data_IF_017542222115
#
_entry.id   IF_017542222115
#
_cell.length_a   1.000
_cell.length_b   1.000
_cell.length_c   1.000
_cell.angle_alpha   90.00
_cell.angle_beta   90.00
_cell.angle_gamma   90.00
#
_symmetry.space_group_name_H-M   'P 1'
#
loop_
_entity.id
_entity.type
_entity.pdbx_description
1 polymer ?
#
# COMPACT_ATOMS: atom_id res chain seq x y z
N UNK A 1 -50.56 -9.38 41.80
CA UNK A 1 -51.21 -9.02 40.40
C UNK A 1 -50.62 -8.54 39.40
N UNK A 2 -50.35 -8.86 38.81
CA UNK A 2 -49.33 -7.74 38.01
C UNK A 2 -50.23 -7.28 36.91
N UNK A 3 -49.64 -6.71 36.19
CA UNK A 3 -50.39 -5.52 35.46
C UNK A 3 -50.90 -6.10 34.01
N UNK A 4 -50.68 -7.03 33.70
CA UNK A 4 -50.81 -8.32 32.79
C UNK A 4 -52.48 -8.58 32.75
N UNK A 5 -52.71 -9.08 34.07
CA UNK A 5 -53.91 -9.62 34.36
C UNK A 5 -55.45 -8.81 34.51
N UNK A 6 -55.39 -7.40 34.42
CA UNK A 6 -56.00 -6.84 34.90
C UNK A 6 -56.48 -5.97 33.12
N UNK A 7 -55.16 -5.86 32.70
CA UNK A 7 -55.73 -5.53 31.12
C UNK A 7 -56.25 -6.73 30.15
N UNK A 8 -56.06 -8.01 30.57
CA UNK A 8 -56.61 -9.18 29.86
C UNK A 8 -57.50 -9.87 30.33
N UNK A 9 -57.92 -9.61 31.25
CA UNK A 9 -59.60 -9.87 32.00
C UNK A 9 -60.90 -9.46 31.43
N UNK A 10 -61.11 -9.66 30.37
CA UNK A 10 -62.00 -8.63 29.35
C UNK A 10 -62.99 -8.68 30.06
N UNK A 11 -63.67 -9.73 31.00
CA UNK A 11 -64.94 -10.28 31.47
C UNK A 11 -64.76 -9.84 32.94
N UNK A 12 -64.18 -9.04 33.59
CA UNK A 12 -63.75 -8.76 34.81
C UNK A 12 -64.26 -9.88 36.00
N UNK A 13 -64.18 -10.76 35.53
CA UNK A 13 -64.06 -12.06 36.53
C UNK A 13 -63.24 -12.76 37.49
N UNK A 14 -62.13 -11.80 37.12
CA UNK A 14 -60.77 -11.78 37.86
C UNK A 14 -59.87 -13.22 37.69
N UNK A 15 -60.39 -13.49 36.30
CA UNK A 15 -59.49 -15.11 36.28
C UNK A 15 -59.53 -14.84 34.84
N UNK A 16 -58.60 -15.23 33.88
CA UNK A 16 -57.76 -15.13 32.54
C UNK A 16 -58.71 -16.82 32.06
N UNK A 17 -59.34 -16.35 31.21
CA UNK A 17 -60.04 -17.87 30.81
C UNK A 17 -59.51 -17.94 29.14
N UNK A 18 -59.54 -19.41 29.14
CA UNK A 18 -58.74 -19.87 27.43
C UNK A 18 -58.63 -19.05 26.49
N UNK A 19 -59.47 -18.49 26.17
CA UNK A 19 -59.85 -17.69 24.65
C UNK A 19 -58.85 -16.35 25.25
N UNK A 20 -59.12 -15.97 26.34
CA UNK A 20 -57.81 -14.36 26.10
C UNK A 20 -56.83 -15.02 26.51
N UNK A 21 -56.25 -15.69 27.53
CA UNK A 21 -54.95 -16.73 27.37
C UNK A 21 -54.15 -16.11 25.69
N UNK A 22 -55.23 -17.29 24.86
CA UNK A 22 -55.04 -17.43 23.71
C UNK A 22 -54.80 -16.31 22.99
N UNK A 23 -55.42 -15.46 22.97
CA UNK A 23 -55.35 -13.73 22.57
C UNK A 23 -53.78 -13.71 23.02
N UNK A 24 -53.72 -12.71 24.26
CA UNK A 24 -52.31 -12.58 25.20
C UNK A 24 -51.32 -13.73 24.71
N UNK A 25 -51.26 -14.80 24.43
CA UNK A 25 -50.10 -15.46 23.42
C UNK A 25 -49.71 -15.10 21.96
N UNK A 26 -50.96 -14.88 21.09
CA UNK A 26 -51.27 -14.44 19.92
C UNK A 26 -50.77 -12.92 19.99
N UNK A 27 -51.00 -12.35 20.73
CA UNK A 27 -50.11 -10.81 20.68
C UNK A 27 -48.59 -10.87 21.03
N UNK A 28 -48.10 -11.50 22.12
CA UNK A 28 -46.79 -11.77 22.64
C UNK A 28 -45.87 -11.96 21.61
N UNK A 29 -46.50 -13.35 20.56
CA UNK A 29 -45.88 -13.60 19.58
C UNK A 29 -45.73 -13.09 18.47
N UNK A 30 -46.82 -12.02 18.46
CA UNK A 30 -46.75 -10.98 17.25
C UNK A 30 -45.88 -9.82 17.23
N UNK A 31 -45.24 -9.53 19.23
CA UNK A 31 -44.93 -8.80 19.31
C UNK A 31 -43.41 -9.23 19.25
N UNK A 32 -42.97 -10.39 19.78
CA UNK A 32 -41.59 -11.58 19.90
C UNK A 32 -41.14 -11.11 18.44
N UNK A 33 -42.11 -11.73 16.74
CA UNK A 33 -41.65 -11.41 15.83
C UNK A 33 -41.11 -10.59 14.94
N UNK A 34 -41.89 -9.27 15.97
CA UNK A 34 -41.98 -7.54 15.28
C UNK A 34 -40.40 -7.21 16.05
N UNK A 35 -40.24 -7.62 17.03
CA UNK A 35 -38.90 -7.38 17.86
C UNK A 35 -37.87 -8.61 16.93
N UNK A 36 -37.86 -8.93 17.20
CA UNK A 36 -37.24 -10.30 16.00
C UNK A 36 -36.62 -9.81 14.63
N UNK A 37 -37.72 -9.14 13.88
CA UNK A 37 -37.79 -8.43 12.99
C UNK A 37 -36.68 -7.31 12.57
N UNK A 38 -36.92 -6.21 13.92
CA UNK A 38 -36.20 -5.01 13.85
C UNK A 38 -34.99 -5.26 14.27
N UNK A 39 -34.70 -6.67 15.38
CA UNK A 39 -33.28 -6.83 15.73
C UNK A 39 -32.37 -7.34 14.04
N UNK A 40 -32.77 -7.65 13.37
CA UNK A 40 -32.36 -8.35 12.10
C UNK A 40 -32.22 -7.25 11.00
N UNK A 41 -33.29 -6.08 11.30
CA UNK A 41 -33.06 -5.02 10.40
C UNK A 41 -31.65 -3.74 10.72
N UNK A 42 -32.05 -3.87 12.37
CA UNK A 42 -30.60 -3.47 12.84
C UNK A 42 -29.13 -4.22 12.09
N UNK A 43 -29.04 -5.33 12.45
CA UNK A 43 -27.54 -6.10 12.26
C UNK A 43 -27.36 -6.02 10.71
N UNK A 44 -28.28 -6.15 9.89
CA UNK A 44 -28.29 -5.35 8.43
C UNK A 44 -27.71 -3.89 8.14
N UNK A 45 -28.53 -3.18 8.73
CA UNK A 45 -27.70 -1.96 9.03
C UNK A 45 -26.34 -1.89 9.42
N UNK A 46 -26.39 -2.39 10.22
CA UNK A 46 -24.30 -2.49 10.57
C UNK A 46 -23.79 -2.93 10.01
N UNK A 47 -24.07 -3.88 9.01
CA UNK A 47 -23.42 -4.54 8.63
C UNK A 47 -22.88 -4.15 7.15
N UNK A 48 -23.81 -3.29 6.68
CA UNK A 48 -23.69 -2.36 5.21
C UNK A 48 -22.93 -0.99 6.22
N UNK A 49 -23.25 -0.61 7.40
CA UNK A 49 -22.27 0.63 7.61
C UNK A 49 -20.75 0.56 7.87
N UNK A 50 -20.81 -1.16 8.17
CA UNK A 50 -18.93 -1.42 8.36
C UNK A 50 -18.20 -2.02 7.09
N UNK A 51 -19.18 -2.16 6.18
CA UNK A 51 -18.59 -2.52 4.37
C UNK A 51 -18.18 -0.90 4.13
N UNK A 52 -19.19 0.28 4.02
CA UNK A 52 -19.04 1.46 3.88
C UNK A 52 -17.89 2.20 4.34
N UNK A 53 -17.11 1.48 5.85
CA UNK A 53 -15.82 2.03 6.27
C UNK A 53 -14.94 1.30 6.10
N UNK A 54 -15.15 -0.09 5.34
CA UNK A 54 -14.35 -0.84 4.99
C UNK A 54 -13.52 -0.13 3.63
N UNK A 55 -14.55 0.00 2.65
CA UNK A 55 -14.57 0.55 1.37
C UNK A 55 -13.75 2.07 1.60
N UNK A 56 -14.28 2.80 2.17
CA UNK A 56 -13.96 4.18 2.72
C UNK A 56 -12.05 3.71 2.80
N UNK A 57 -11.58 2.92 4.20
CA UNK A 57 -10.83 3.08 4.14
C UNK A 57 -9.75 2.28 3.03
N UNK A 58 -10.30 1.19 2.46
CA UNK A 58 -9.66 0.77 1.64
C UNK A 58 -9.16 1.57 0.36
N UNK A 59 -10.16 2.56 -0.10
CA UNK A 59 -9.61 3.58 -0.86
C UNK A 59 -8.47 4.70 -0.36
N UNK A 60 -8.51 5.05 1.17
CA UNK A 60 -7.90 6.07 1.91
C UNK A 60 -6.14 5.31 1.35
N UNK A 61 -6.09 3.97 1.52
CA UNK A 61 -4.68 3.07 1.80
C UNK A 61 -4.38 3.01 0.52
N UNK A 62 -5.25 2.75 -0.76
CA UNK A 62 -4.57 2.78 -2.38
C UNK A 62 -4.44 4.43 -2.51
N UNK A 63 -5.11 4.93 -2.06
CA UNK A 63 -4.94 6.60 -2.51
C UNK A 63 -3.59 7.35 -1.85
N UNK A 64 -3.05 6.87 -0.82
CA UNK A 64 -2.12 7.11 0.05
C UNK A 64 -1.40 6.16 -0.22
N UNK A 65 -1.02 4.92 -1.15
CA UNK A 65 0.05 3.54 -1.46
C UNK A 65 0.35 4.65 -3.07
N UNK A 66 -0.75 4.65 -3.74
CA UNK A 66 -0.41 5.81 -5.14
C UNK A 66 0.37 6.96 -4.83
N UNK A 67 -0.14 7.86 -3.80
CA UNK A 67 0.79 9.09 -3.42
C UNK A 67 2.25 8.94 -3.10
N UNK A 68 2.21 7.94 -2.33
CA UNK A 68 3.59 7.04 -2.14
C UNK A 68 4.51 6.80 -3.37
N UNK A 69 3.84 6.37 -4.13
CA UNK A 69 4.58 5.35 -5.74
C UNK A 69 4.83 7.02 -6.40
N UNK A 70 3.60 8.09 -6.43
CA UNK A 70 4.09 9.22 -7.08
C UNK A 70 5.25 10.06 -6.97
N UNK A 71 5.53 9.84 -5.03
CA UNK A 71 6.53 10.76 -4.84
C UNK A 71 7.51 9.89 -4.74
N UNK A 72 7.83 9.10 -5.29
CA UNK A 72 8.96 8.47 -5.61
C UNK A 72 9.25 9.04 -6.79
N UNK A 73 10.27 10.10 -6.67
CA UNK A 73 10.78 10.62 -7.87
C UNK A 73 11.74 10.02 -8.42
N UNK A 74 12.16 9.78 -9.71
CA UNK A 74 12.70 9.10 -10.74
C UNK A 74 14.52 9.48 -10.70
N UNK A 75 13.87 11.00 -10.26
CA UNK A 75 15.33 12.08 -9.91
C UNK A 75 15.85 11.21 -8.36
N UNK A 76 15.49 10.83 -7.77
CA UNK A 76 16.46 10.15 -6.57
C UNK A 76 17.38 9.08 -6.98
N UNK A 77 16.63 8.32 -8.46
CA UNK A 77 16.67 7.38 -8.52
C UNK A 77 18.34 7.61 -9.70
N UNK A 78 18.33 8.66 -10.35
CA UNK A 78 18.73 9.32 -11.63
C UNK A 78 20.22 9.65 -10.98
N UNK A 79 19.56 10.73 -10.14
CA UNK A 79 21.06 11.45 -8.91
C UNK A 79 22.17 10.23 -8.11
N UNK A 80 21.20 9.06 -7.65
CA UNK A 80 22.19 7.75 -7.37
C UNK A 80 22.60 7.01 -7.97
N UNK A 81 22.33 7.08 -9.76
CA UNK A 81 23.02 6.33 -10.41
C UNK A 81 23.76 7.56 -11.19
N UNK A 82 24.02 8.50 -11.23
CA UNK A 82 24.87 9.49 -11.20
C UNK A 82 26.33 9.66 -10.82
N UNK A 83 25.80 9.56 -9.38
CA UNK A 83 26.88 9.57 -7.96
C UNK A 83 27.62 8.73 -8.35
N UNK A 84 27.00 7.59 -8.96
CA UNK A 84 27.99 6.27 -8.90
C UNK A 84 28.84 6.44 -10.42
N UNK A 85 28.02 6.82 -11.45
CA UNK A 85 29.15 6.90 -12.11
C UNK A 85 30.17 8.52 -12.21
N UNK A 86 29.91 9.26 -11.79
CA UNK A 86 30.75 10.13 -11.03
C UNK A 86 32.02 9.92 -10.44
N UNK A 87 31.70 8.76 -9.81
CA UNK A 87 32.62 7.95 -8.62
C UNK A 87 33.75 6.73 -9.68
N UNK A 88 32.82 6.30 -10.01
CA UNK A 88 33.70 5.20 -11.14
C UNK A 88 34.58 6.27 -12.08
N UNK A 89 34.38 7.37 -12.64
CA UNK A 89 34.71 8.10 -13.44
C UNK A 89 36.24 8.80 -12.57
N UNK A 90 36.15 8.93 -11.43
CA UNK A 90 37.26 9.52 -10.89
C UNK A 90 38.04 8.27 -10.69
N UNK A 91 37.97 7.61 -10.94
CA UNK A 91 38.51 6.25 -10.17
C UNK A 91 39.48 5.77 -11.70
N UNK A 92 38.79 5.88 -12.79
CA UNK A 92 39.41 5.68 -14.36
C UNK A 92 40.34 6.67 -14.39
N UNK A 93 39.74 8.22 -14.24
CA UNK A 93 40.62 8.83 -14.37
C UNK A 93 42.17 9.00 -13.34
N UNK A 94 41.87 8.62 -12.22
CA UNK A 94 43.27 8.35 -11.49
C UNK A 94 43.97 7.60 -12.05
N UNK A 95 43.73 6.22 -12.46
CA UNK A 95 44.07 5.06 -13.14
C UNK A 95 44.99 5.72 -14.10
N UNK A 96 44.02 6.47 -15.18
CA UNK A 96 44.62 6.59 -16.58
C UNK A 96 45.84 7.91 -16.23
N UNK A 97 46.22 8.26 -14.86
CA UNK A 97 47.29 9.29 -14.55
C UNK A 97 47.99 8.56 -13.93
N UNK A 98 47.81 7.37 -13.00
CA UNK A 98 49.30 6.34 -12.99
C UNK A 98 49.83 5.34 -14.16
N UNK A 99 48.79 5.13 -15.15
CA UNK A 99 49.30 4.90 -16.42
C UNK A 99 50.29 5.61 -16.92
N UNK A 100 50.11 7.34 -17.75
CA UNK A 100 50.40 8.07 -18.07
C UNK A 100 52.37 8.75 -17.23
N UNK A 101 51.98 8.09 -15.65
CA UNK A 101 53.15 8.71 -15.37
C UNK A 101 54.01 6.90 -15.22
N UNK A 102 53.65 5.77 -16.04
CA UNK A 102 54.41 4.67 -16.08
C UNK A 102 54.41 4.45 -17.58
N UNK A 103 54.71 5.27 -18.46
CA UNK A 103 54.43 5.16 -19.48
C UNK A 103 56.07 4.96 -20.13
N UNK A 104 56.21 3.32 -20.70
CA UNK A 104 57.64 3.12 -21.44
C UNK A 104 58.44 4.04 -22.16
N UNK A 105 59.33 4.27 -22.15
CA UNK A 105 60.67 4.99 -22.71
C UNK A 105 60.59 4.31 -24.17
N UNK A 106 60.73 3.39 -24.42
CA UNK A 106 61.19 2.79 -25.52
C UNK A 106 59.33 2.19 -26.65
N UNK A 107 59.52 3.54 -27.35
CA UNK A 107 58.48 3.66 -28.32
C UNK A 107 58.20 2.70 -29.09
N UNK A 108 59.01 2.11 -29.44
CA UNK A 108 59.22 0.93 -30.51
C UNK A 108 58.87 -0.58 -29.68
N UNK A 109 59.07 -0.48 -28.53
CA UNK A 109 58.82 -1.90 -27.91
C UNK A 109 57.00 -2.44 -27.88
N UNK A 110 57.05 -3.76 -27.15
CA UNK A 110 55.81 -4.21 -27.59
C UNK A 110 54.82 -3.83 -26.15
N UNK A 111 55.69 -3.57 -25.09
CA UNK A 111 55.35 -2.95 -23.62
C UNK A 111 54.86 -1.31 -24.60
N UNK A 112 55.08 -1.05 -25.28
CA UNK A 112 54.67 0.22 -25.67
C UNK A 112 53.25 0.53 -26.41
N UNK A 113 53.42 -0.41 -26.58
CA UNK A 113 51.85 -0.96 -27.84
C UNK A 113 50.68 -1.32 -26.87
N UNK A 114 51.25 -2.18 -25.83
CA UNK A 114 50.31 -2.64 -25.01
C UNK A 114 49.63 -1.65 -23.91
N UNK A 115 50.43 -1.01 -23.82
CA UNK A 115 50.42 0.47 -22.75
C UNK A 115 49.60 1.75 -23.48
N UNK A 116 49.80 2.04 -24.75
CA UNK A 116 48.49 2.53 -25.56
C UNK A 116 47.64 1.99 -25.76
N UNK A 117 47.47 1.12 -26.34
CA UNK A 117 45.65 0.16 -26.64
C UNK A 117 45.44 0.30 -25.19
N UNK A 118 45.99 -0.04 -23.89
CA UNK A 118 45.38 -0.45 -22.80
C UNK A 118 44.55 1.50 -22.64
N UNK A 119 45.42 2.23 -22.46
CA UNK A 119 45.52 4.03 -22.17
C UNK A 119 44.30 4.69 -23.53
N UNK A 120 43.93 3.90 -24.81
CA UNK A 120 43.04 4.23 -25.37
C UNK A 120 41.82 3.73 -24.84
N UNK A 121 41.76 2.54 -24.47
CA UNK A 121 40.67 1.51 -24.00
C UNK A 121 40.22 1.93 -22.69
N UNK A 122 40.96 3.10 -21.87
CA UNK A 122 40.38 3.70 -21.08
C UNK A 122 40.49 4.97 -21.20
N UNK A 123 40.37 5.72 -21.94
CA UNK A 123 39.88 7.10 -22.45
C UNK A 123 38.37 6.41 -23.07
N UNK A 124 38.39 6.18 -24.29
CA UNK A 124 37.02 5.20 -24.76
C UNK A 124 36.29 4.96 -23.55
N UNK A 125 36.30 4.29 -22.90
CA UNK A 125 35.03 4.16 -21.55
C UNK A 125 35.16 5.34 -20.37
N UNK A 126 35.99 6.11 -20.36
CA UNK A 126 35.88 7.40 -19.61
C UNK A 126 35.03 8.61 -20.49
N UNK A 127 34.62 8.13 -21.77
CA UNK A 127 34.45 9.50 -22.92
C UNK A 127 32.87 8.61 -22.87
N UNK A 128 32.48 7.55 -23.00
CA UNK A 128 31.06 6.91 -23.12
C UNK A 128 30.66 7.10 -20.85
N UNK A 129 31.04 6.82 -20.45
CA UNK A 129 30.39 7.36 -18.77
C UNK A 129 30.53 8.66 -18.85
N UNK A 130 31.17 9.70 -19.53
CA UNK A 130 30.65 11.14 -19.14
C UNK A 130 29.86 11.47 -20.40
N UNK A 131 29.28 10.70 -21.41
CA UNK A 131 28.29 10.78 -22.63
C UNK A 131 27.07 10.59 -21.73
N UNK A 132 27.54 9.08 -20.96
CA UNK A 132 25.67 9.07 -20.09
C UNK A 132 25.45 9.72 -18.74
N UNK A 133 26.71 10.54 -18.67
CA UNK A 133 26.53 11.60 -17.77
C UNK A 133 25.42 12.79 -17.90
N UNK A 134 25.54 13.18 -19.35
CA UNK A 134 24.92 14.30 -19.65
C UNK A 134 24.04 14.00 -20.79
N UNK A 135 23.50 13.11 -21.05
CA UNK A 135 21.88 12.82 -21.36
C UNK A 135 20.93 11.96 -20.40
#
# INVERSE_FOLDING_TARGET
MGFWETLFDFNHDGEIDFCEKLLVFSMAASVADAVEEEERFLRELEEEEAEEEEDAQMERTIRTALSEIINFDVSDYEDARDAVIRAKLTDLERKLFDWECEEPDDILSASYDAWEEGREQLEYVISDLKDLLDE
#
